data_IF_996801524401
#
_entry.id   IF_996801524401
#
_cell.length_a   1.000
_cell.length_b   1.000
_cell.length_c   1.000
_cell.angle_alpha   90.00
_cell.angle_beta   90.00
_cell.angle_gamma   90.00
#
_symmetry.space_group_name_H-M   'P 1'
#
loop_
_entity.id
_entity.type
_entity.pdbx_description
1 polymer ?
#
# COMPACT_ATOMS: atom_id res chain seq x y z
N UNK A 1 -36.24 45.87 31.77
CA UNK A 1 -36.86 44.85 33.42
C UNK A 1 -37.09 43.99 33.09
N UNK A 2 -37.05 42.84 33.13
CA UNK A 2 -36.32 42.26 35.08
C UNK A 2 -36.64 41.03 35.44
N UNK A 3 -35.48 39.67 35.12
CA UNK A 3 -36.27 38.85 35.70
C UNK A 3 -36.99 37.69 35.08
N UNK A 4 -37.25 36.09 35.15
CA UNK A 4 -35.95 35.47 36.17
C UNK A 4 -36.73 33.91 35.87
N UNK A 5 -35.43 33.08 35.52
CA UNK A 5 -35.78 32.09 35.92
C UNK A 5 -35.74 31.51 37.14
N UNK A 6 -36.09 30.06 37.44
CA UNK A 6 -35.97 28.97 38.43
C UNK A 6 -36.30 27.82 38.10
N UNK A 7 -35.89 26.42 37.53
CA UNK A 7 -34.84 25.64 37.65
C UNK A 7 -35.56 25.05 39.33
N UNK A 8 -35.74 23.60 38.62
CA UNK A 8 -35.91 22.23 39.90
C UNK A 8 -36.82 21.57 39.70
N UNK A 9 -36.47 20.22 39.52
CA UNK A 9 -37.22 18.50 39.61
C UNK A 9 -36.86 17.33 38.98
N UNK A 10 -35.92 17.11 40.18
CA UNK A 10 -35.31 15.93 39.70
C UNK A 10 -35.93 14.50 39.87
N UNK A 11 -34.87 13.26 39.19
CA UNK A 11 -35.04 11.72 39.27
C UNK A 11 -36.67 11.43 39.55
N UNK A 12 -36.74 10.27 39.03
CA UNK A 12 -36.76 9.07 40.05
C UNK A 12 -36.61 7.69 38.35
N UNK A 13 -35.41 7.14 38.36
CA UNK A 13 -35.57 6.06 38.89
C UNK A 13 -35.49 4.56 38.50
N UNK A 14 -35.03 3.62 38.27
CA UNK A 14 -34.83 2.00 38.24
C UNK A 14 -35.34 1.34 36.82
N UNK A 15 -34.13 1.10 36.12
CA UNK A 15 -33.52 -0.52 36.39
C UNK A 15 -34.96 -1.62 35.84
N UNK A 16 -34.27 -1.93 35.11
CA UNK A 16 -34.83 -3.56 34.36
C UNK A 16 -34.02 -4.09 33.72
N UNK A 17 -32.89 -4.55 34.54
CA UNK A 17 -31.84 -5.82 34.25
C UNK A 17 -32.78 -7.22 34.01
N UNK A 18 -32.61 -7.45 32.48
CA UNK A 18 -33.68 -8.67 32.27
C UNK A 18 -32.45 -9.47 32.34
N UNK A 19 -33.03 -10.36 33.45
CA UNK A 19 -32.36 -11.29 34.49
C UNK A 19 -32.50 -12.47 33.39
N UNK A 20 -30.92 -13.33 33.35
CA UNK A 20 -31.68 -14.20 32.92
C UNK A 20 -32.02 -15.60 33.79
N UNK A 21 -32.93 -15.99 33.10
CA UNK A 21 -33.60 -17.20 33.57
C UNK A 21 -33.45 -18.38 33.09
N UNK A 22 -31.43 -19.03 33.58
CA UNK A 22 -31.74 -20.43 33.05
C UNK A 22 -33.13 -21.40 34.07
N UNK A 23 -33.24 -22.08 33.14
CA UNK A 23 -34.51 -23.20 33.62
C UNK A 23 -33.11 -24.37 33.23
N UNK A 24 -33.82 -25.53 34.40
CA UNK A 24 -32.52 -26.39 34.42
C UNK A 24 -32.84 -27.93 33.45
N UNK A 25 -32.28 -28.66 33.45
CA UNK A 25 -32.01 -30.27 33.38
C UNK A 25 -33.16 -30.45 31.89
N UNK A 26 -32.16 -31.24 31.11
CA UNK A 26 -32.48 -32.29 29.62
C UNK A 26 -30.98 -32.63 29.85
N UNK A 27 -30.98 -34.13 29.84
CA UNK A 27 -29.37 -34.50 29.68
C UNK A 27 -28.67 -34.77 28.74
N UNK A 28 -27.55 -34.46 28.29
CA UNK A 28 -26.71 -34.69 26.84
C UNK A 28 -26.35 -35.77 27.25
N UNK A 29 -26.91 -37.06 26.96
CA UNK A 29 -26.51 -38.39 26.13
C UNK A 29 -26.93 -38.15 24.57
N UNK A 30 -25.92 -37.47 23.88
CA UNK A 30 -25.93 -37.80 22.24
C UNK A 30 -25.06 -36.92 22.14
N UNK A 31 -23.65 -37.19 22.29
CA UNK A 31 -22.34 -36.75 21.40
C UNK A 31 -22.60 -36.71 19.43
N UNK A 32 -23.11 -35.72 19.11
CA UNK A 32 -22.49 -35.83 17.78
C UNK A 32 -21.31 -35.71 17.76
N UNK A 33 -20.95 -36.90 16.67
CA UNK A 33 -19.10 -37.01 15.64
C UNK A 33 -19.10 -35.80 15.24
N UNK A 34 -17.71 -34.88 14.90
CA UNK A 34 -17.26 -33.91 14.75
C UNK A 34 -17.68 -34.01 13.19
N UNK A 35 -18.81 -33.96 13.12
CA UNK A 35 -18.73 -34.04 11.03
C UNK A 35 -18.67 -32.35 10.74
N UNK A 36 -17.28 -32.45 10.10
CA UNK A 36 -16.80 -31.29 9.00
C UNK A 36 -15.77 -31.09 9.91
N UNK A 37 -14.41 -31.01 9.30
CA UNK A 37 -13.23 -30.11 8.94
C UNK A 37 -13.92 -29.19 8.13
N UNK A 38 -14.18 -28.16 8.71
CA UNK A 38 -14.15 -26.99 7.70
C UNK A 38 -12.81 -26.54 7.44
N UNK A 39 -12.19 -26.80 6.09
CA UNK A 39 -11.29 -26.47 5.86
C UNK A 39 -11.04 -25.17 5.35
N UNK A 40 -10.86 -24.18 6.30
CA UNK A 40 -10.98 -22.61 6.15
C UNK A 40 -9.55 -22.71 4.89
N UNK A 41 -10.23 -23.34 3.52
CA UNK A 41 -8.82 -22.11 2.29
C UNK A 41 -8.47 -21.07 2.61
N UNK A 42 -8.03 -20.47 3.08
CA UNK A 42 -7.27 -19.20 3.26
C UNK A 42 -6.75 -19.30 1.71
N UNK A 43 -7.46 -18.20 1.08
CA UNK A 43 -7.20 -18.02 -0.33
C UNK A 43 -6.23 -16.94 -0.49
N UNK A 44 -4.87 -17.62 -0.13
CA UNK A 44 -3.55 -16.77 -0.67
C UNK A 44 -3.65 -16.03 -1.81
N UNK A 45 -3.09 -14.38 -0.81
CA UNK A 45 -3.42 -13.48 -2.22
C UNK A 45 -2.46 -14.13 -3.93
N UNK A 46 -3.33 -14.30 -4.48
CA UNK A 46 -2.03 -14.77 -5.78
C UNK A 46 -1.96 -13.30 -6.69
N UNK A 47 -1.35 -13.01 -5.91
CA UNK A 47 -0.47 -11.42 -7.37
C UNK A 47 0.05 -12.08 -8.09
N UNK A 48 -0.55 -13.22 -9.15
CA UNK A 48 -0.11 -13.76 -10.12
C UNK A 48 -0.04 -13.22 -11.54
N UNK A 49 0.66 -12.23 -11.08
CA UNK A 49 1.90 -11.91 -12.38
C UNK A 49 2.71 -13.04 -13.21
N UNK A 50 1.81 -13.43 -14.09
CA UNK A 50 2.49 -14.53 -15.05
C UNK A 50 4.11 -13.98 -15.48
N UNK A 51 4.60 -14.16 -14.65
CA UNK A 51 5.96 -13.55 -14.47
C UNK A 51 6.90 -15.12 -14.55
N UNK A 52 7.95 -15.32 -15.97
CA UNK A 52 8.76 -16.38 -15.72
C UNK A 52 9.43 -17.41 -14.04
N UNK A 53 9.30 -18.18 -14.28
CA UNK A 53 9.76 -19.17 -13.15
C UNK A 53 11.17 -19.07 -13.34
N UNK A 54 12.10 -18.88 -12.19
CA UNK A 54 12.99 -19.00 -12.10
C UNK A 54 13.64 -20.37 -11.74
N UNK A 55 14.79 -20.85 -12.24
CA UNK A 55 15.36 -21.78 -12.39
C UNK A 55 16.47 -21.47 -11.28
N UNK A 56 16.95 -21.74 -10.44
CA UNK A 56 17.98 -21.29 -9.00
C UNK A 56 18.94 -21.77 -9.80
N UNK A 57 19.22 -23.07 -10.46
CA UNK A 57 20.91 -23.41 -10.87
C UNK A 57 21.30 -22.94 -11.95
N UNK A 58 20.29 -21.88 -12.72
CA UNK A 58 20.79 -20.73 -13.72
C UNK A 58 21.44 -19.35 -13.39
N UNK A 59 21.50 -19.37 -12.02
CA UNK A 59 21.57 -18.30 -11.06
C UNK A 59 23.29 -18.44 -10.36
N UNK A 60 23.98 -17.17 -10.78
CA UNK A 60 24.92 -17.08 -9.81
C UNK A 60 24.68 -16.02 -8.68
N UNK A 61 24.92 -16.43 -7.39
CA UNK A 61 24.64 -15.20 -6.17
C UNK A 61 25.75 -14.85 -5.78
N UNK A 62 26.29 -13.64 -5.52
CA UNK A 62 27.06 -12.99 -5.21
C UNK A 62 27.03 -11.88 -4.07
N UNK A 63 27.83 -11.93 -3.21
CA UNK A 63 27.61 -11.44 -1.95
C UNK A 63 28.35 -9.95 -2.13
N UNK A 64 28.56 -8.52 -2.21
CA UNK A 64 29.49 -7.56 -1.67
C UNK A 64 28.90 -6.65 -0.99
N UNK A 65 30.23 -5.47 -0.69
CA UNK A 65 30.42 -4.50 0.38
C UNK A 65 29.89 -3.52 -0.36
N UNK A 66 29.16 -3.10 0.33
CA UNK A 66 28.05 -1.48 -0.31
C UNK A 66 29.78 -0.39 -0.20
N UNK A 67 29.22 0.41 -2.35
CA UNK A 67 30.10 1.28 -2.41
C UNK A 67 29.65 2.49 -1.89
N UNK A 68 30.27 3.49 -1.63
CA UNK A 68 29.63 4.79 -1.87
C UNK A 68 30.25 5.94 -0.02
N UNK A 69 30.11 6.96 -0.25
CA UNK A 69 30.09 7.68 1.34
C UNK A 69 29.26 6.97 2.35
N UNK A 70 29.39 5.91 2.35
CA UNK A 70 28.24 5.12 3.73
C UNK A 70 29.03 5.22 5.04
N UNK A 71 27.80 4.73 6.28
CA UNK A 71 28.55 4.88 7.24
C UNK A 71 29.51 3.64 7.28
N UNK A 72 30.23 3.33 9.34
CA UNK A 72 31.08 2.35 9.39
C UNK A 72 30.08 0.88 9.02
N UNK A 73 28.82 0.78 9.63
CA UNK A 73 28.45 -0.26 8.91
C UNK A 73 27.87 -1.12 7.57
N UNK A 74 27.94 0.17 6.63
CA UNK A 74 28.22 -0.14 5.39
C UNK A 74 28.82 -0.66 4.57
N UNK A 75 30.16 -0.09 4.98
CA UNK A 75 31.90 -0.54 4.32
C UNK A 75 31.95 -1.86 4.88
N UNK A 76 31.70 -2.39 5.81
CA UNK A 76 32.21 -3.52 6.67
C UNK A 76 31.39 -4.55 6.05
N UNK A 77 29.91 -4.49 5.81
CA UNK A 77 28.85 -5.46 5.86
C UNK A 77 28.78 -6.02 4.49
N UNK A 78 28.80 -7.05 4.12
CA UNK A 78 28.56 -7.91 2.61
C UNK A 78 27.17 -8.40 2.63
N UNK A 79 26.39 -7.36 2.43
CA UNK A 79 24.97 -7.69 2.00
C UNK A 79 24.40 -6.94 0.90
N UNK A 80 25.14 -6.71 0.12
CA UNK A 80 24.33 -6.48 -0.97
C UNK A 80 24.50 -7.55 -1.72
N UNK A 81 23.35 -7.77 -2.43
CA UNK A 81 23.56 -8.90 -3.29
C UNK A 81 23.73 -9.04 -5.07
N UNK A 82 24.45 -9.37 -5.67
CA UNK A 82 24.61 -9.24 -6.83
C UNK A 82 24.15 -10.84 -7.39
N UNK A 83 23.19 -10.54 -8.36
CA UNK A 83 22.51 -11.53 -8.82
C UNK A 83 22.81 -11.39 -10.14
N UNK A 84 23.36 -12.61 -10.96
CA UNK A 84 23.40 -12.76 -12.50
C UNK A 84 22.74 -14.03 -12.99
N UNK A 85 21.81 -14.05 -13.94
CA UNK A 85 21.38 -15.09 -14.87
C UNK A 85 22.01 -15.13 -16.05
N UNK A 86 22.52 -16.61 -15.70
CA UNK A 86 23.88 -16.98 -16.50
C UNK A 86 23.69 -16.83 -18.32
N UNK A 87 22.18 -17.44 -18.84
CA UNK A 87 21.63 -17.67 -20.15
C UNK A 87 21.67 -16.26 -20.84
N UNK A 88 20.61 -15.12 -19.88
CA UNK A 88 20.21 -13.90 -20.26
C UNK A 88 21.99 -12.99 -20.28
N UNK A 89 22.28 -13.09 -19.65
CA UNK A 89 23.51 -12.50 -19.08
C UNK A 89 23.13 -10.93 -18.23
N UNK A 90 21.69 -11.22 -17.67
CA UNK A 90 21.54 -9.88 -17.10
C UNK A 90 22.15 -10.28 -15.41
N UNK A 91 22.17 -8.82 -14.90
CA UNK A 91 23.20 -8.63 -13.64
C UNK A 91 21.75 -7.65 -12.87
N UNK A 92 21.69 -7.60 -11.77
CA UNK A 92 21.28 -7.44 -10.83
C UNK A 92 21.86 -6.98 -9.47
N UNK A 93 21.76 -5.98 -9.23
CA UNK A 93 22.24 -5.49 -8.00
C UNK A 93 21.41 -4.57 -6.73
N UNK A 94 21.25 -5.52 -5.90
CA UNK A 94 19.92 -5.36 -4.62
C UNK A 94 20.48 -4.80 -3.13
N UNK A 95 20.53 -3.34 -2.78
CA UNK A 95 20.90 -3.11 -1.84
C UNK A 95 20.14 -2.14 -0.90
N UNK A 96 18.92 -2.57 -0.35
CA UNK A 96 18.07 -1.96 0.21
C UNK A 96 17.62 -1.72 1.39
N UNK A 97 18.05 -3.37 2.60
CA UNK A 97 17.86 -3.73 3.79
C UNK A 97 18.96 -3.97 4.01
N UNK A 98 18.83 -3.79 5.82
CA UNK A 98 20.69 -4.19 6.01
C UNK A 98 20.83 -5.51 6.43
N UNK A 99 19.56 -6.54 6.12
CA UNK A 99 19.14 -7.91 5.77
C UNK A 99 19.51 -9.01 4.53
N UNK A 100 20.55 -9.58 4.85
CA UNK A 100 20.85 -10.46 3.20
C UNK A 100 19.89 -11.26 2.90
N UNK A 101 19.15 -12.13 3.56
CA UNK A 101 17.34 -12.49 2.99
C UNK A 101 16.56 -12.47 2.54
N UNK A 102 16.20 -10.73 2.89
CA UNK A 102 15.55 -9.66 2.20
C UNK A 102 15.76 -9.02 1.47
N UNK A 103 16.83 -8.96 0.81
CA UNK A 103 17.88 -8.46 -0.39
C UNK A 103 17.82 -9.91 -1.26
N UNK A 104 17.89 -10.92 -0.73
CA UNK A 104 18.39 -12.07 -2.23
C UNK A 104 16.58 -11.79 -2.13
N UNK A 105 15.88 -11.91 -1.88
CA UNK A 105 13.85 -12.31 -2.46
C UNK A 105 13.89 -10.87 -3.13
N UNK A 106 14.56 -9.98 -3.02
CA UNK A 106 14.15 -8.74 -3.48
C UNK A 106 14.89 -8.74 -4.63
N UNK A 107 16.38 -9.31 -4.74
CA UNK A 107 16.69 -9.12 -6.01
C UNK A 107 16.08 -10.44 -7.29
N UNK A 108 15.47 -11.32 -6.33
CA UNK A 108 15.15 -12.36 -7.29
C UNK A 108 13.59 -11.83 -7.90
N UNK A 109 12.86 -11.20 -7.53
CA UNK A 109 11.99 -10.23 -7.61
C UNK A 109 12.26 -9.32 -9.17
N UNK A 110 13.14 -8.47 -8.60
CA UNK A 110 13.67 -7.12 -10.01
C UNK A 110 14.08 -8.18 -10.72
N UNK A 111 14.80 -9.67 -10.66
CA UNK A 111 15.26 -10.69 -11.90
C UNK A 111 14.21 -10.48 -12.68
N UNK A 112 12.88 -11.35 -12.03
CA UNK A 112 11.58 -11.93 -13.01
C UNK A 112 10.71 -10.85 -13.45
N UNK A 113 11.26 -9.73 -13.10
CA UNK A 113 10.51 -8.22 -13.57
C UNK A 113 11.21 -8.19 -15.10
N UNK A 114 12.51 -8.29 -14.50
CA UNK A 114 13.88 -8.23 -15.90
C UNK A 114 14.20 -8.86 -16.85
N UNK A 115 13.54 -10.10 -16.47
CA UNK A 115 13.40 -11.42 -17.53
C UNK A 115 12.04 -11.16 -18.21
N UNK A 116 10.93 -10.90 -18.14
CA UNK A 116 9.65 -10.42 -18.31
C UNK A 116 9.78 -9.51 -19.37
N UNK A 117 10.36 -8.44 -19.31
CA UNK A 117 11.00 -7.57 -20.12
C UNK A 117 11.36 -8.07 -21.19
N UNK A 118 12.51 -8.97 -20.90
CA UNK A 118 13.35 -9.16 -21.88
C UNK A 118 12.74 -10.02 -23.15
N UNK A 119 11.99 -11.09 -22.40
CA UNK A 119 11.42 -11.82 -23.18
C UNK A 119 9.79 -11.68 -23.93
N UNK A 120 8.94 -10.63 -23.28
CA UNK A 120 7.83 -10.01 -23.84
C UNK A 120 8.64 -8.87 -24.64
N UNK A 121 9.15 -8.03 -23.93
CA UNK A 121 9.34 -6.68 -24.47
C UNK A 121 8.30 -5.70 -24.15
N UNK A 122 7.70 -5.00 -24.94
CA UNK A 122 6.70 -3.70 -24.60
C UNK A 122 5.56 -4.29 -24.11
N UNK A 123 5.19 -5.85 -24.54
CA UNK A 123 3.68 -6.29 -24.09
C UNK A 123 4.11 -6.98 -22.52
N UNK A 124 4.56 -6.68 -22.26
CA UNK A 124 5.36 -7.02 -20.65
C UNK A 124 4.27 -6.27 -19.74
N UNK A 125 3.62 -6.96 -19.08
CA UNK A 125 2.52 -7.07 -18.37
C UNK A 125 3.31 -5.83 -16.43
N UNK A 126 4.24 -5.83 -16.60
CA UNK A 126 5.42 -4.76 -15.93
C UNK A 126 5.36 -3.78 -16.46
N UNK A 127 5.76 -3.79 -17.50
CA UNK A 127 5.91 -2.42 -18.54
C UNK A 127 4.35 -1.69 -18.59
N UNK A 128 3.69 -2.23 -19.03
CA UNK A 128 2.02 -1.83 -19.38
C UNK A 128 1.64 -1.02 -17.54
N UNK A 129 1.75 -2.06 -16.79
CA UNK A 129 1.43 -1.45 -15.76
C UNK A 129 2.10 0.24 -15.23
N UNK A 130 3.43 -0.19 -15.07
CA UNK A 130 4.43 1.10 -15.14
C UNK A 130 3.34 2.04 -15.75
N UNK A 131 3.69 2.33 -17.30
CA UNK A 131 3.22 3.29 -18.14
C UNK A 131 1.79 3.74 -17.64
N UNK A 132 1.13 2.74 -17.01
CA UNK A 132 -0.45 3.03 -16.89
C UNK A 132 -0.53 3.78 -15.55
N UNK A 133 0.63 3.23 -14.42
CA UNK A 133 0.53 4.27 -13.52
C UNK A 133 0.91 5.81 -13.30
N UNK A 134 1.73 5.57 -14.37
CA UNK A 134 2.33 7.34 -14.72
C UNK A 134 1.41 7.86 -15.34
N UNK A 135 1.09 7.49 -16.23
CA UNK A 135 -0.42 8.21 -17.36
C UNK A 135 -1.37 8.66 -15.99
N UNK A 136 -1.94 7.63 -14.94
CA UNK A 136 -2.53 7.94 -13.89
C UNK A 136 -2.02 9.40 -12.97
N UNK A 137 -1.14 9.30 -12.47
CA UNK A 137 -0.29 10.44 -11.74
C UNK A 137 -0.72 11.63 -12.78
N UNK A 138 0.26 11.32 -14.13
CA UNK A 138 0.39 12.42 -14.65
C UNK A 138 -1.09 13.20 -15.07
N UNK A 139 -2.43 12.57 -15.42
CA UNK A 139 -3.70 13.23 -15.45
C UNK A 139 -4.09 13.76 -14.26
N UNK A 140 -3.64 13.46 -12.68
CA UNK A 140 -4.09 13.98 -11.52
C UNK A 140 -3.63 15.04 -11.33
N UNK A 141 -2.28 15.81 -12.13
CA UNK A 141 -1.85 16.59 -11.77
C UNK A 141 -1.60 17.13 -12.39
N UNK A 142 -2.09 17.47 -14.02
CA UNK A 142 -3.25 17.96 -15.14
C UNK A 142 -4.00 18.73 -14.26
N UNK A 143 -4.90 17.48 -13.51
CA UNK A 143 -6.52 18.36 -13.13
C UNK A 143 -6.12 18.85 -11.97
N UNK A 144 -4.98 18.70 -11.04
CA UNK A 144 -5.02 19.56 -9.79
C UNK A 144 -4.29 21.18 -10.76
N UNK A 145 -3.65 21.06 -11.35
CA UNK A 145 -3.30 22.53 -12.55
C UNK A 145 -4.76 23.24 -12.99
N UNK A 146 -5.54 22.74 -13.55
CA UNK A 146 -6.49 23.45 -14.26
C UNK A 146 -7.04 24.01 -12.82
N UNK A 147 -7.38 23.43 -11.77
CA UNK A 147 -8.10 23.72 -11.40
C UNK A 147 -7.68 24.82 -10.47
N UNK A 148 -6.22 24.46 -10.36
CA UNK A 148 -5.26 26.04 -9.70
C UNK A 148 -5.49 27.50 -10.75
N UNK A 149 -5.27 26.94 -11.43
CA UNK A 149 -5.60 27.95 -12.65
C UNK A 149 -6.95 28.63 -12.44
N UNK A 150 -8.25 27.66 -12.89
CA UNK A 150 -9.60 28.30 -12.57
C UNK A 150 -9.78 29.10 -11.32
N UNK A 151 -9.04 28.82 -10.22
CA UNK A 151 -9.32 29.36 -8.73
C UNK A 151 -8.33 30.74 -8.79
N UNK A 152 -7.36 30.35 -9.55
CA UNK A 152 -6.59 32.59 -10.02
C UNK A 152 -7.24 32.98 -10.82
N UNK A 153 -8.06 32.46 -11.84
CA UNK A 153 -8.80 33.23 -12.85
C UNK A 153 -10.07 33.78 -12.50
N UNK A 154 -10.78 33.29 -11.19
CA UNK A 154 -11.69 33.41 -10.62
C UNK A 154 -11.43 34.86 -8.92
N UNK A 155 -10.36 34.00 -8.73
CA UNK A 155 -9.89 35.68 -7.62
C UNK A 155 -9.57 37.13 -8.73
N UNK A 156 -8.79 36.66 -9.58
CA UNK A 156 -8.66 37.68 -10.50
C UNK A 156 -9.67 38.26 -10.86
N UNK A 157 -11.22 37.75 -11.29
CA UNK A 157 -12.13 38.00 -11.61
C UNK A 157 -13.32 39.04 -10.19
N UNK A 158 -12.69 38.25 -9.21
CA UNK A 158 -13.45 39.47 -7.89
C UNK A 158 -12.55 40.70 -7.84
N UNK A 159 -11.22 40.48 -8.21
CA UNK A 159 -10.36 41.75 -7.16
C UNK A 159 -10.77 42.80 -8.67
N UNK A 160 -10.81 42.56 -9.88
CA UNK A 160 -11.12 43.67 -10.74
C UNK A 160 -12.64 44.46 -10.80
N UNK A 161 -13.68 43.31 -9.78
CA UNK A 161 -15.06 43.92 -9.69
C UNK A 161 -15.23 44.89 -8.66
N UNK A 162 -13.90 44.81 -7.40
CA UNK A 162 -13.66 45.46 -6.69
C UNK A 162 -12.64 46.81 -6.41
N UNK A 163 -12.67 47.26 -7.70
CA UNK A 163 -11.91 48.32 -7.82
C UNK A 163 -12.79 49.64 -8.52
N UNK A 164 -13.88 49.70 -8.41
CA UNK A 164 -14.52 50.74 -9.14
C UNK A 164 -14.14 52.39 -9.03
N UNK A 165 -13.70 52.56 -10.37
CA UNK A 165 -13.00 53.74 -11.12
C UNK A 165 -13.31 54.49 -9.23
N UNK A 166 -11.89 55.25 -9.55
CA UNK A 166 -11.65 56.55 -8.67
C UNK A 166 -11.55 57.42 -9.95
N UNK A 167 -13.00 57.70 -10.34
CA UNK A 167 -13.05 58.60 -11.44
C UNK A 167 -12.68 60.22 -10.70
N UNK A 168 -11.71 60.63 -11.09
CA UNK A 168 -11.05 62.03 -10.74
C UNK A 168 -12.17 63.17 -11.08
N UNK A 169 -12.69 64.10 -9.79
CA UNK A 169 -13.04 65.54 -9.94
C UNK A 169 -11.86 66.50 -10.19
#
# INVERSE_FOLDING_TARGET
MSGLVPFLGRVYTLSSRVLWRASPGVSPLLRPLPTGLTCVFTVGKKDLTDLPALIEDELEEQFVRGSGPGGQATNKTSNCVVLKHVPTGIVVKCHQTRSVDTNRKRAREIMREKLDVAYKGDLSEVLVKKKESVQRKQEKRKKVNENLEKKRQFKEALATDSKPGNDTV
#
